data_IF_032346891893
#
_entry.id   IF_032346891893
#
_cell.length_a   1.000
_cell.length_b   1.000
_cell.length_c   1.000
_cell.angle_alpha   90.00
_cell.angle_beta   90.00
_cell.angle_gamma   90.00
#
_symmetry.space_group_name_H-M   'P 1'
#
loop_
_entity.id
_entity.type
_entity.pdbx_description
1 polymer ?
#
# COMPACT_ATOMS: atom_id res chain seq x y z
N UNK A 1 22.62 -3.47 -14.37
CA UNK A 1 22.65 -3.10 -12.80
C UNK A 1 20.93 -3.94 -12.53
N UNK A 2 20.99 -4.50 -11.94
CA UNK A 2 19.38 -5.44 -11.66
C UNK A 2 18.65 -4.02 -11.22
N UNK A 3 17.12 -4.04 -11.49
CA UNK A 3 16.29 -3.13 -11.18
C UNK A 3 15.49 -3.95 -10.18
N UNK A 4 14.52 -2.90 -8.98
CA UNK A 4 14.10 -3.47 -8.17
C UNK A 4 13.10 -4.40 -8.13
N UNK A 5 12.59 -5.52 -7.55
CA UNK A 5 11.53 -6.48 -7.00
C UNK A 5 11.10 -6.56 -5.96
N UNK A 6 9.83 -5.89 -6.14
CA UNK A 6 8.85 -6.26 -5.27
C UNK A 6 7.79 -7.86 -5.31
N UNK A 7 7.70 -8.67 -4.20
CA UNK A 7 7.26 -9.75 -4.60
C UNK A 7 6.32 -10.12 -3.25
N UNK A 8 4.91 -10.46 -3.93
CA UNK A 8 3.97 -11.09 -2.56
C UNK A 8 3.41 -12.47 -2.91
N UNK A 9 3.20 -12.99 -1.64
CA UNK A 9 2.61 -13.90 -2.04
C UNK A 9 0.91 -14.17 -1.48
N UNK A 10 0.62 -15.22 -1.63
CA UNK A 10 -1.18 -14.87 -1.41
C UNK A 10 -1.78 -16.22 -2.06
N UNK A 11 -2.37 -16.92 -0.72
CA UNK A 11 -3.61 -18.09 -0.91
C UNK A 11 -4.84 -17.72 -1.83
N UNK A 12 -4.49 -17.78 -3.13
CA UNK A 12 -5.62 -17.06 -4.17
C UNK A 12 -5.27 -17.88 -5.32
N UNK A 13 -6.19 -17.78 -6.56
CA UNK A 13 -6.06 -18.84 -7.87
C UNK A 13 -4.98 -17.36 -8.70
N UNK A 14 -4.10 -17.96 -9.74
CA UNK A 14 -3.40 -17.03 -10.94
C UNK A 14 -5.07 -17.01 -11.34
N UNK A 15 -5.70 -16.87 -11.68
CA UNK A 15 -6.96 -16.59 -12.77
C UNK A 15 -7.09 -15.34 -11.56
N UNK A 16 -7.62 -15.30 -9.97
CA UNK A 16 -7.97 -14.63 -9.77
C UNK A 16 -7.10 -12.98 -9.62
N UNK A 17 -5.52 -13.32 -8.88
CA UNK A 17 -4.77 -12.50 -9.33
C UNK A 17 -4.39 -11.96 -10.67
N UNK A 18 -4.31 -12.73 -11.79
CA UNK A 18 -4.61 -12.10 -12.80
C UNK A 18 -5.73 -10.93 -13.39
N UNK A 19 -6.92 -11.62 -12.87
CA UNK A 19 -8.10 -10.25 -12.52
C UNK A 19 -7.73 -9.19 -12.36
N UNK A 20 -6.95 -9.34 -10.97
CA UNK A 20 -6.79 -8.19 -10.06
C UNK A 20 -6.33 -7.08 -10.66
N UNK A 21 -5.26 -7.61 -12.13
CA UNK A 21 -4.51 -6.45 -12.63
C UNK A 21 -5.14 -6.40 -13.91
N UNK A 22 -6.36 -6.44 -14.39
CA UNK A 22 -6.53 -6.54 -15.45
C UNK A 22 -7.92 -6.15 -15.84
N UNK A 23 -8.88 -5.92 -14.72
CA UNK A 23 -10.31 -5.89 -14.01
C UNK A 23 -10.19 -4.36 -13.52
N UNK A 24 -10.93 -3.34 -14.30
CA UNK A 24 -10.85 -1.88 -13.22
C UNK A 24 -11.54 -1.57 -12.51
N UNK A 25 -12.51 -2.21 -12.07
CA UNK A 25 -13.27 -2.17 -10.75
C UNK A 25 -12.72 -3.40 -9.76
N UNK A 26 -11.66 -3.92 -10.13
CA UNK A 26 -11.18 -4.48 -8.89
C UNK A 26 -9.90 -3.98 -8.95
N UNK A 27 -9.00 -3.21 -9.95
CA UNK A 27 -7.97 -2.50 -9.32
C UNK A 27 -7.99 -1.52 -8.38
N UNK A 28 -9.31 -0.45 -8.93
CA UNK A 28 -10.02 0.18 -7.84
C UNK A 28 -10.29 -0.18 -6.17
N UNK A 29 -9.99 -1.79 -6.18
CA UNK A 29 -10.12 -2.17 -5.00
C UNK A 29 -8.81 -2.17 -4.25
N UNK A 30 -7.55 -2.04 -4.94
CA UNK A 30 -6.38 -2.48 -4.42
C UNK A 30 -4.96 -1.36 -4.49
N UNK A 31 -5.22 -0.34 -5.89
CA UNK A 31 -4.15 0.22 -6.55
C UNK A 31 -4.78 1.95 -5.55
N UNK A 32 -3.55 2.65 -5.66
CA UNK A 32 -4.10 4.71 -5.34
C UNK A 32 -4.58 4.23 -3.64
N UNK A 33 -5.24 5.09 -3.34
CA UNK A 33 -5.62 5.90 -2.68
C UNK A 33 -7.45 6.74 -3.37
N UNK A 34 -8.26 6.70 -2.55
CA UNK A 34 -9.38 7.82 -3.36
C UNK A 34 -9.19 9.42 -3.56
N UNK A 35 -8.77 9.47 -4.99
CA UNK A 35 -8.81 10.95 -5.69
C UNK A 35 -9.75 11.45 -6.53
N UNK A 36 -10.16 12.31 -7.00
CA UNK A 36 -10.56 12.47 -8.13
C UNK A 36 -9.79 12.04 -9.23
N UNK A 37 -8.40 11.86 -9.38
CA UNK A 37 -7.77 11.59 -10.30
C UNK A 37 -7.57 10.25 -10.74
N UNK A 38 -7.72 9.13 -9.58
CA UNK A 38 -7.40 7.62 -9.48
C UNK A 38 -8.06 7.22 -10.71
N UNK A 39 -8.86 7.36 -11.11
CA UNK A 39 -9.95 6.66 -12.27
C UNK A 39 -8.85 6.78 -13.32
N UNK A 40 -8.03 8.23 -13.83
CA UNK A 40 -7.31 8.67 -14.97
C UNK A 40 -6.00 7.93 -14.71
N UNK A 41 -5.73 7.59 -13.44
CA UNK A 41 -4.52 7.10 -13.19
C UNK A 41 -4.36 5.41 -13.56
N UNK A 42 -5.08 4.92 -13.01
CA UNK A 42 -5.57 3.29 -13.48
C UNK A 42 -5.49 3.30 -15.34
N UNK A 43 -6.06 3.95 -15.66
CA UNK A 43 -6.76 3.87 -17.44
C UNK A 43 -5.25 4.16 -17.41
N UNK A 44 -4.25 5.45 -17.00
CA UNK A 44 -3.04 5.42 -17.70
C UNK A 44 -2.05 4.25 -17.25
N UNK A 45 -2.29 3.67 -16.10
CA UNK A 45 -0.69 2.72 -15.65
C UNK A 45 -1.18 1.48 -16.29
N UNK A 46 -2.48 1.09 -16.19
CA UNK A 46 -2.61 -0.49 -16.63
C UNK A 46 -3.38 -0.86 -17.82
N UNK A 47 -3.48 0.17 -18.87
CA UNK A 47 -4.25 0.56 -20.05
C UNK A 47 -4.03 0.83 -21.30
N UNK A 48 -3.12 2.11 -20.82
CA UNK A 48 -2.73 3.17 -21.84
C UNK A 48 -0.56 2.35 -22.30
N UNK A 49 -0.60 2.25 -23.43
CA UNK A 49 0.31 2.07 -24.37
C UNK A 49 1.32 0.99 -23.17
N UNK A 50 0.11 0.20 -22.90
CA UNK A 50 0.53 -1.60 -22.03
C UNK A 50 1.18 -2.42 -23.04
N UNK A 51 1.57 -3.42 -22.93
CA UNK A 51 2.09 -4.81 -23.39
C UNK A 51 1.36 -5.53 -22.40
N UNK A 52 0.39 -6.88 -22.98
CA UNK A 52 -0.14 -8.13 -22.50
C UNK A 52 0.54 -9.08 -22.75
N UNK A 53 0.67 -10.41 -22.30
CA UNK A 53 0.68 -11.74 -22.94
C UNK A 53 -0.43 -12.52 -21.24
N UNK A 54 -1.61 -12.82 -21.92
CA UNK A 54 -2.19 -13.29 -21.04
C UNK A 54 -2.01 -14.79 -20.68
N UNK A 55 -1.16 -15.29 -21.76
CA UNK A 55 -0.81 -16.70 -21.60
C UNK A 55 0.63 -17.42 -20.68
N UNK A 56 1.19 -16.24 -20.41
CA UNK A 56 2.40 -15.84 -19.39
C UNK A 56 1.93 -15.43 -18.37
N UNK A 57 0.53 -15.02 -18.35
CA UNK A 57 0.07 -13.69 -17.42
C UNK A 57 1.29 -12.64 -16.99
N UNK A 58 1.89 -11.78 -17.69
CA UNK A 58 2.41 -10.60 -17.85
C UNK A 58 1.54 -9.46 -18.85
N UNK A 59 2.50 -8.31 -17.69
CA UNK A 59 1.79 -7.11 -17.71
C UNK A 59 2.89 -6.53 -17.97
N UNK A 60 3.80 -5.40 -19.01
CA UNK A 60 4.09 -4.63 -18.85
C UNK A 60 3.40 -3.38 -18.77
N UNK A 61 3.18 -2.54 -17.50
CA UNK A 61 2.50 -1.50 -17.41
C UNK A 61 3.36 0.30 -18.24
N UNK A 62 2.64 0.91 -18.15
CA UNK A 62 2.77 2.18 -18.48
C UNK A 62 3.61 2.96 -17.75
N UNK A 63 4.84 3.17 -18.12
CA UNK A 63 6.24 3.67 -17.35
C UNK A 63 6.94 2.46 -17.78
N UNK A 64 6.92 1.06 -17.85
CA UNK A 64 7.45 0.20 -18.08
C UNK A 64 7.81 -0.98 -16.86
N UNK A 65 7.40 -0.32 -15.90
CA UNK A 65 7.44 -1.65 -14.98
C UNK A 65 6.26 -2.61 -15.07
N UNK A 66 6.53 -3.87 -14.59
CA UNK A 66 6.57 -5.05 -15.21
C UNK A 66 6.01 -5.94 -14.19
N UNK A 67 4.87 -6.58 -14.20
CA UNK A 67 4.30 -7.55 -13.06
C UNK A 67 3.74 -8.77 -13.95
N UNK A 68 4.37 -9.75 -13.39
CA UNK A 68 4.45 -11.34 -13.84
C UNK A 68 3.50 -12.33 -12.17
N UNK A 69 2.46 -12.54 -12.85
CA UNK A 69 1.91 -14.09 -12.09
C UNK A 69 2.46 -14.84 -12.45
N UNK A 70 2.95 -16.14 -10.95
CA UNK A 70 2.87 -17.14 -11.14
C UNK A 70 2.30 -17.91 -10.03
N UNK A 71 2.07 -19.20 -10.55
CA UNK A 71 0.93 -20.92 -9.48
C UNK A 71 2.51 -21.04 -9.06
N UNK A 72 1.71 -20.71 -7.28
CA UNK A 72 2.70 -21.85 -6.66
C UNK A 72 2.23 -23.10 -6.02
N UNK A 73 3.26 -23.73 -5.27
CA UNK A 73 2.50 -25.23 -4.92
C UNK A 73 1.33 -24.89 -3.62
N UNK A 74 1.18 -23.73 -3.19
CA UNK A 74 0.21 -23.29 -2.21
C UNK A 74 -0.02 -21.54 -2.02
N UNK A 75 -1.19 -21.34 -3.40
CA UNK A 75 -0.95 -19.76 -3.96
C UNK A 75 -0.76 -19.57 -5.19
N UNK A 76 -0.37 -18.10 -5.14
CA UNK A 76 0.15 -17.31 -6.18
C UNK A 76 1.02 -16.30 -5.55
N UNK A 77 1.78 -16.28 -6.49
CA UNK A 77 3.25 -15.09 -6.07
C UNK A 77 3.04 -14.51 -7.24
N UNK A 78 2.80 -12.71 -7.07
CA UNK A 78 2.87 -11.36 -7.87
C UNK A 78 3.86 -10.73 -7.59
N UNK A 79 4.72 -10.57 -8.56
CA UNK A 79 6.03 -9.66 -8.68
C UNK A 79 5.96 -8.69 -9.94
N UNK A 80 6.03 -7.41 -9.17
CA UNK A 80 6.64 -6.11 -10.05
C UNK A 80 7.95 -6.31 -10.05
N UNK A 81 8.54 -5.91 -11.30
CA UNK A 81 9.63 -5.25 -11.37
C UNK A 81 9.70 -4.22 -11.88
N UNK A 82 10.51 -3.49 -11.13
CA UNK A 82 10.52 -1.87 -11.46
C UNK A 82 11.52 -1.49 -12.49
N UNK A 83 10.78 -0.66 -13.74
CA UNK A 83 11.55 0.03 -15.22
C UNK A 83 12.99 0.52 -14.43
N UNK A 84 13.92 0.26 -15.62
CA UNK A 84 15.34 1.07 -15.25
C UNK A 84 15.05 2.25 -15.16
N UNK A 85 15.94 2.96 -14.49
CA UNK A 85 16.05 4.35 -14.21
C UNK A 85 16.46 4.87 -15.39
N UNK A 86 15.43 6.29 -15.59
CA UNK A 86 14.67 7.10 -17.05
C UNK A 86 16.10 7.58 -17.95
N UNK A 87 17.33 7.96 -16.91
CA UNK A 87 18.66 8.94 -17.22
C UNK A 87 18.19 10.09 -17.11
N UNK A 88 16.93 10.40 -16.50
CA UNK A 88 16.52 12.13 -16.04
C UNK A 88 16.87 12.38 -14.90
N UNK A 89 17.40 13.26 -13.96
CA UNK A 89 18.04 13.40 -12.89
C UNK A 89 16.88 13.64 -11.65
N UNK A 90 15.50 14.55 -12.47
CA UNK A 90 15.03 15.21 -11.70
C UNK A 90 13.83 13.72 -11.89
N UNK A 91 13.26 12.92 -12.41
CA UNK A 91 12.48 11.83 -12.54
C UNK A 91 13.37 10.76 -11.40
N UNK A 92 14.32 10.75 -12.07
CA UNK A 92 15.32 9.79 -11.09
C UNK A 92 15.58 9.78 -9.86
N UNK A 93 15.32 11.29 -9.57
CA UNK A 93 15.05 11.30 -7.55
C UNK A 93 13.77 11.08 -7.06
N UNK A 94 12.77 10.99 -7.93
CA UNK A 94 11.88 9.92 -7.07
C UNK A 94 11.44 8.27 -7.20
N UNK A 95 12.43 7.79 -7.71
CA UNK A 95 12.66 6.33 -8.34
C UNK A 95 12.21 5.76 -7.18
N UNK A 96 12.84 6.03 -5.98
CA UNK A 96 12.86 5.34 -4.50
C UNK A 96 11.79 5.83 -4.16
N UNK A 97 10.45 6.36 -3.61
CA UNK A 97 9.92 6.97 -3.08
C UNK A 97 8.62 5.93 -4.43
N UNK A 98 8.49 5.97 -5.43
CA UNK A 98 7.65 5.47 -6.85
C UNK A 98 8.07 3.87 -6.22
N UNK A 99 9.14 3.19 -5.87
CA UNK A 99 9.07 2.00 -5.26
C UNK A 99 8.36 1.35 -3.89
N UNK A 100 8.11 2.60 -2.92
CA UNK A 100 7.73 2.54 -1.74
C UNK A 100 6.31 2.15 -2.15
N UNK A 101 5.90 3.32 -3.07
CA UNK A 101 4.52 3.47 -3.32
C UNK A 101 4.25 1.96 -4.01
N UNK A 102 5.00 1.90 -4.76
CA UNK A 102 4.20 0.29 -5.20
C UNK A 102 4.31 -0.82 -4.19
N UNK A 103 5.14 -1.07 -3.26
CA UNK A 103 5.42 -1.71 -2.18
C UNK A 103 3.97 -1.48 -1.39
N UNK A 104 3.64 -0.48 -0.89
CA UNK A 104 2.03 -0.39 -0.47
C UNK A 104 1.35 -1.11 -1.27
N UNK A 105 1.45 -0.75 -2.44
CA UNK A 105 -0.18 -0.85 -3.49
C UNK A 105 0.19 -2.78 -3.62
N UNK A 106 1.13 -3.20 -3.63
CA UNK A 106 0.91 -4.90 -4.11
C UNK A 106 0.95 -5.18 -2.56
N UNK A 107 1.18 -4.47 -1.56
CA UNK A 107 0.57 -5.10 0.15
C UNK A 107 -1.25 -5.11 -0.10
N UNK A 108 -1.75 -4.16 -0.86
CA UNK A 108 -2.84 -3.33 -0.97
C UNK A 108 -3.93 -4.72 -1.79
N UNK A 109 -3.08 -5.24 -3.00
CA UNK A 109 -3.49 -6.18 -3.12
C UNK A 109 -3.38 -7.62 -2.55
N UNK A 110 -2.56 -7.63 -2.16
CA UNK A 110 -2.45 -9.11 -1.02
C UNK A 110 -3.23 -9.27 -0.17
N UNK A 111 -3.45 -8.01 0.45
CA UNK A 111 -4.53 -7.97 1.05
C UNK A 111 -6.11 -8.25 0.59
N UNK A 112 -6.12 -7.68 -0.74
CA UNK A 112 -7.67 -8.19 -0.74
C UNK A 112 -7.75 -9.11 -1.56
N UNK A 113 -6.68 -9.45 -2.32
CA UNK A 113 -6.56 -11.64 -2.94
C UNK A 113 -7.28 -12.23 -1.24
N UNK A 114 -6.61 -11.94 -0.62
CA UNK A 114 -6.43 -12.81 0.52
C UNK A 114 -7.92 -13.04 1.69
N UNK A 115 -8.72 -11.51 1.29
CA UNK A 115 -9.98 -11.68 2.36
C UNK A 115 -11.26 -12.04 1.37
N UNK A 116 -11.39 -10.97 0.46
CA UNK A 116 -12.72 -11.05 -0.77
C UNK A 116 -12.55 -9.88 -1.55
N UNK A 117 -12.53 -10.41 -3.05
CA UNK A 117 -12.06 -9.05 -3.87
C UNK A 117 -13.10 -8.39 -4.04
N UNK A 118 -14.64 -8.96 -3.68
CA UNK A 118 -15.65 -8.31 -3.81
C UNK A 118 -16.53 -7.12 -3.54
N UNK A 119 -15.54 -6.79 -2.60
CA UNK A 119 -16.01 -5.81 -1.09
C UNK A 119 -15.79 -4.15 -1.27
N UNK A 120 -16.53 -3.66 -1.55
CA UNK A 120 -16.40 -1.84 -1.83
C UNK A 120 -15.17 -1.55 -0.88
N UNK A 121 -13.67 -1.16 -1.62
CA UNK A 121 -12.84 -0.81 -0.41
C UNK A 121 -13.10 1.34 -0.76
N UNK A 122 -12.95 1.78 0.34
CA UNK A 122 -12.67 3.07 0.78
C UNK A 122 -11.42 3.52 1.24
N UNK A 123 -11.01 4.52 1.18
CA UNK A 123 -9.60 4.86 1.42
C UNK A 123 -9.32 6.30 2.28
N UNK A 124 -8.62 6.95 3.21
CA UNK A 124 -8.20 7.62 3.82
C UNK A 124 -6.83 7.83 3.38
N UNK A 125 -5.93 8.99 3.14
CA UNK A 125 -4.69 9.30 2.75
C UNK A 125 -4.55 10.45 3.67
N UNK A 126 -2.84 10.07 4.39
CA UNK A 126 -2.35 11.22 5.10
C UNK A 126 -1.06 11.29 4.73
N UNK A 127 -0.41 12.49 4.56
CA UNK A 127 0.97 12.59 4.38
C UNK A 127 1.56 14.06 4.50
N UNK A 128 3.07 14.06 5.07
CA UNK A 128 3.60 15.05 5.40
C UNK A 128 5.03 14.74 5.05
N UNK A 129 5.88 15.89 4.71
CA UNK A 129 7.60 15.63 4.24
C UNK A 129 7.97 16.67 5.51
N UNK A 130 7.82 17.06 6.16
CA UNK A 130 8.34 17.77 7.41
C UNK A 130 8.46 17.42 8.62
N UNK A 131 8.65 15.95 8.97
CA UNK A 131 8.67 15.19 10.42
C UNK A 131 9.92 15.57 11.46
N UNK A 132 9.68 16.00 12.54
CA UNK A 132 10.74 16.75 13.33
C UNK A 132 11.21 15.51 14.08
N UNK A 133 10.57 14.85 14.40
CA UNK A 133 11.11 13.47 15.08
C UNK A 133 10.57 11.90 14.59
N UNK A 134 11.14 10.78 15.19
CA UNK A 134 10.65 9.44 14.90
C UNK A 134 10.24 8.92 13.58
N UNK A 135 9.61 7.97 13.42
CA UNK A 135 8.74 7.73 12.29
C UNK A 135 7.31 8.03 13.08
N UNK A 136 6.08 7.81 11.87
CA UNK A 136 4.59 7.46 12.01
C UNK A 136 4.38 6.78 12.99
N UNK A 137 5.17 5.66 13.14
CA UNK A 137 4.90 4.29 14.01
C UNK A 137 4.93 5.02 15.05
N UNK A 138 6.02 4.88 15.38
CA UNK A 138 6.55 5.72 17.04
C UNK A 138 5.75 6.90 17.77
N UNK A 139 5.29 7.84 16.55
CA UNK A 139 4.41 8.88 17.40
C UNK A 139 3.17 8.49 17.58
N UNK A 140 2.56 6.97 16.77
CA UNK A 140 0.99 6.59 17.28
C UNK A 140 1.46 5.75 18.62
N UNK A 141 2.73 5.46 18.92
CA UNK A 141 3.22 4.57 20.04
C UNK A 141 2.98 3.10 19.53
N UNK A 142 3.59 2.72 18.46
CA UNK A 142 3.61 1.81 17.92
C UNK A 142 4.69 1.21 17.56
N UNK A 143 5.93 1.36 18.22
CA UNK A 143 7.49 0.90 18.28
C UNK A 143 7.48 -0.97 18.71
N UNK A 144 6.99 -1.18 19.52
CA UNK A 144 6.87 -2.66 19.88
C UNK A 144 6.39 -3.68 18.82
N UNK A 145 5.41 -3.15 18.23
CA UNK A 145 4.14 -3.24 17.24
C UNK A 145 5.35 -3.50 15.82
N UNK A 146 5.90 -2.22 15.85
CA UNK A 146 6.61 -2.41 14.74
C UNK A 146 7.89 -2.81 14.34
N UNK A 147 8.80 -3.50 15.73
CA UNK A 147 9.26 -4.47 15.74
C UNK A 147 8.71 -6.27 15.88
N UNK A 148 7.53 -6.10 16.03
CA UNK A 148 6.77 -7.70 15.48
C UNK A 148 7.46 -8.15 14.22
N UNK A 149 6.91 -9.18 14.04
CA UNK A 149 7.03 -10.28 13.23
C UNK A 149 5.68 -10.05 12.44
N UNK A 150 5.51 -10.74 10.94
CA UNK A 150 4.16 -10.79 10.91
C UNK A 150 3.24 -11.56 10.88
N UNK A 151 2.16 -11.35 10.99
CA UNK A 151 1.16 -12.61 11.49
C UNK A 151 0.90 -12.63 13.20
N UNK A 152 1.82 -11.69 13.50
CA UNK A 152 1.56 -11.29 15.32
C UNK A 152 0.33 -10.18 15.86
N UNK A 153 -0.60 -10.99 16.65
CA UNK A 153 -1.78 -10.24 16.80
C UNK A 153 -0.69 -8.64 17.97
N UNK A 154 -1.80 -8.05 17.16
CA UNK A 154 -1.82 -6.95 18.37
C UNK A 154 -3.10 -6.34 18.97
N UNK A 155 -2.81 -5.46 20.35
CA UNK A 155 -3.97 -4.35 20.27
C UNK A 155 -3.16 -3.33 21.07
N UNK A 156 -3.75 -2.01 20.73
CA UNK A 156 -3.31 -0.74 20.72
C UNK A 156 -3.95 0.26 20.37
N UNK A 157 -4.14 1.19 20.98
CA UNK A 157 -4.86 3.03 20.87
C UNK A 157 -3.73 3.24 19.57
N UNK A 158 -4.78 3.62 18.43
CA UNK A 158 -4.42 4.16 17.21
C UNK A 158 -4.86 5.27 17.45
N UNK A 159 -4.06 6.14 17.13
CA UNK A 159 -4.63 7.89 16.65
C UNK A 159 -5.69 8.30 17.72
N UNK A 160 -5.82 7.88 19.05
CA UNK A 160 -7.16 7.81 19.60
C UNK A 160 -8.07 6.94 19.62
N UNK A 161 -8.00 5.96 18.93
CA UNK A 161 -9.24 4.82 19.02
C UNK A 161 -8.06 3.77 19.17
N UNK A 162 -9.00 2.50 20.34
CA UNK A 162 -8.94 0.91 19.96
C UNK A 162 -8.76 0.16 18.87
N UNK A 163 -7.53 0.27 18.63
CA UNK A 163 -7.72 -0.85 17.11
C UNK A 163 -6.70 -2.47 17.77
N UNK A 164 -7.33 -3.61 16.95
CA UNK A 164 -6.88 -4.64 17.27
C UNK A 164 -6.82 -5.58 16.09
N UNK A 165 -5.75 -6.64 15.81
CA UNK A 165 -5.34 -6.95 14.21
C UNK A 165 -4.32 -7.90 14.73
N UNK A 166 -3.56 -7.75 13.29
CA UNK A 166 -2.39 -8.74 13.43
C UNK A 166 -1.67 -7.65 12.02
N UNK A 167 0.30 -7.89 12.69
CA UNK A 167 1.20 -7.74 11.93
C UNK A 167 0.97 -7.67 10.27
N UNK A 168 0.66 -7.36 9.17
CA UNK A 168 0.41 -7.70 7.92
C UNK A 168 1.43 -7.72 7.15
N UNK A 169 2.32 -6.95 7.32
CA UNK A 169 3.76 -7.07 6.46
C UNK A 169 4.84 -5.98 7.32
N UNK A 170 5.96 -5.88 6.81
CA UNK A 170 6.89 -5.36 7.33
C UNK A 170 8.18 -4.81 6.37
N UNK A 171 8.30 -3.52 5.92
CA UNK A 171 9.12 -3.49 5.37
C UNK A 171 10.40 -2.47 6.31
N UNK A 172 11.80 -2.00 5.18
CA UNK A 172 12.59 -1.10 5.68
C UNK A 172 12.23 0.37 6.57
N UNK A 173 10.86 0.45 5.51
CA UNK A 173 10.17 2.17 5.99
C UNK A 173 8.71 1.84 5.77
N UNK A 174 8.13 0.49 5.76
CA UNK A 174 6.72 0.42 5.87
C UNK A 174 6.35 -0.33 7.15
N UNK A 175 5.34 -0.03 7.57
CA UNK A 175 4.47 -1.43 8.49
C UNK A 175 3.00 -1.58 8.18
N UNK A 176 2.81 -2.44 7.90
CA UNK A 176 1.28 -2.80 7.77
C UNK A 176 0.87 -3.90 8.79
N UNK A 177 -0.48 -3.44 9.09
CA UNK A 177 -1.54 -4.01 10.06
C UNK A 177 -2.57 -4.01 9.76
N UNK A 178 -3.12 -5.24 9.64
CA UNK A 178 -4.85 -5.27 9.43
C UNK A 178 -5.48 -4.55 10.65
N UNK A 179 -6.55 -3.91 11.03
CA UNK A 179 -7.83 -3.67 11.41
C UNK A 179 -9.50 -3.91 11.85
N UNK A 180 -9.64 -4.62 12.94
CA UNK A 180 -10.84 -5.78 12.84
C UNK A 180 -12.05 -4.79 12.82
N UNK A 181 -11.58 -3.43 13.22
CA UNK A 181 -12.80 -2.76 13.38
C UNK A 181 -13.06 -1.89 12.26
N UNK A 182 -12.26 -1.98 11.11
CA UNK A 182 -12.64 -1.32 10.12
C UNK A 182 -13.28 -1.99 8.87
N UNK A 183 -14.05 -3.45 9.09
CA UNK A 183 -14.23 -4.28 8.44
C UNK A 183 -13.19 -5.26 8.52
N UNK A 184 -12.91 -5.99 6.74
CA UNK A 184 -11.43 -5.93 6.48
C UNK A 184 -11.00 -4.72 6.65
N UNK A 185 -10.26 -4.51 7.54
CA UNK A 185 -9.08 -3.16 7.26
C UNK A 185 -7.50 -3.45 7.20
N UNK A 186 -7.13 -2.73 6.43
CA UNK A 186 -5.59 -2.39 6.13
C UNK A 186 -4.75 -1.12 6.58
N UNK A 187 -4.43 -0.90 7.86
CA UNK A 187 -3.18 0.00 7.72
C UNK A 187 -1.70 0.24 7.39
N UNK A 188 -1.71 1.03 6.53
CA UNK A 188 0.19 1.02 6.04
C UNK A 188 0.40 2.28 6.96
N UNK A 189 1.54 2.38 7.51
CA UNK A 189 2.28 3.17 8.09
C UNK A 189 3.45 3.63 6.69
N UNK A 190 3.98 4.32 6.42
CA UNK A 190 5.45 4.56 5.53
C UNK A 190 6.13 6.08 5.99
N UNK A 191 7.49 6.00 5.80
CA UNK A 191 8.47 6.67 6.17
C UNK A 191 9.42 6.93 6.79
N UNK A 192 10.34 8.05 6.42
CA UNK A 192 11.80 8.06 7.25
C UNK A 192 11.66 9.11 8.25
N UNK A 193 12.36 8.56 9.04
CA UNK A 193 12.91 9.90 10.22
C UNK A 193 13.82 10.93 9.32
N UNK A 194 14.11 12.18 10.21
CA UNK A 194 15.18 13.10 9.40
C UNK A 194 16.64 12.22 9.19
N UNK A 195 17.61 12.72 8.06
CA UNK A 195 18.74 11.77 8.29
C UNK A 195 19.91 12.92 7.45
N UNK A 196 20.74 13.04 7.54
CA UNK A 196 21.80 13.73 6.48
C UNK A 196 21.43 13.87 5.06
N UNK A 197 20.81 13.15 4.68
CA UNK A 197 20.54 12.97 3.35
C UNK A 197 19.00 13.40 2.94
N UNK A 198 18.65 13.37 4.00
CA UNK A 198 16.72 13.64 3.77
C UNK A 198 16.38 14.87 5.61
N UNK A 199 17.15 15.67 5.17
CA UNK A 199 17.05 16.56 6.53
C UNK A 199 15.33 16.99 7.07
N UNK A 200 14.63 16.61 5.99
CA UNK A 200 13.25 16.57 6.57
C UNK A 200 12.15 15.36 6.88
N UNK A 201 12.42 14.55 5.90
CA UNK A 201 11.79 13.02 6.42
C UNK A 201 10.61 13.30 6.01
N UNK A 202 9.98 11.88 6.20
CA UNK A 202 8.39 11.79 5.48
C UNK A 202 7.58 11.12 6.36
N UNK A 203 6.31 11.23 6.40
CA UNK A 203 5.47 10.07 7.15
C UNK A 203 4.05 10.12 5.79
N UNK A 204 3.37 9.16 5.56
CA UNK A 204 2.80 8.57 5.24
C UNK A 204 1.54 7.62 5.72
N UNK A 205 0.28 7.75 6.38
CA UNK A 205 -0.53 6.52 6.32
C UNK A 205 -1.38 6.50 5.21
N UNK A 206 -1.66 5.37 4.79
CA UNK A 206 -2.96 4.74 3.75
C UNK A 206 -3.71 3.92 5.07
N UNK A 207 -5.11 4.26 4.83
CA UNK A 207 -5.98 3.37 5.78
C UNK A 207 -6.98 3.01 4.91
N UNK A 208 -7.15 1.73 4.58
CA UNK A 208 -7.94 0.68 3.28
C UNK A 208 -9.08 0.20 4.27
N UNK A 209 -10.22 0.87 4.03
CA UNK A 209 -11.46 -0.25 4.51
C UNK A 209 -12.28 -0.55 3.15
N UNK A 210 -12.87 -2.07 4.07
CA UNK A 210 -13.69 -2.57 2.93
C UNK A 210 -15.14 -2.53 3.35
N UNK A 211 -15.77 -2.50 2.93
CA UNK A 211 -17.69 -2.52 3.12
C UNK A 211 -18.00 -1.90 4.53
N UNK A 212 -17.12 -1.03 4.97
CA UNK A 212 -17.52 -0.15 6.20
C UNK A 212 -18.33 1.12 6.04
N UNK A 213 -19.36 0.80 7.06
CA UNK A 213 -20.41 1.93 6.84
C UNK A 213 -20.09 3.29 6.57
N UNK A 214 -20.99 4.27 5.92
CA UNK A 214 -20.36 6.03 6.17
C UNK A 214 -20.56 6.23 7.70
N UNK A 215 -21.15 5.92 8.27
CA UNK A 215 -21.24 6.33 9.59
C UNK A 215 -19.72 6.14 10.39
N UNK A 216 -19.21 4.69 10.27
CA UNK A 216 -17.73 4.23 10.80
C UNK A 216 -17.02 5.26 10.05
N UNK A 217 -16.77 5.02 8.80
CA UNK A 217 -16.34 5.68 8.17
C UNK A 217 -15.64 7.30 7.96
N UNK A 218 -16.67 7.91 8.23
CA UNK A 218 -16.68 9.43 9.06
C UNK A 218 -16.72 9.57 10.30
N UNK A 219 -16.21 8.85 11.24
CA UNK A 219 -15.68 8.65 12.31
C UNK A 219 -14.22 8.51 12.35
N UNK A 220 -13.76 7.69 11.56
CA UNK A 220 -12.53 6.99 11.17
C UNK A 220 -12.19 8.30 10.51
N UNK A 221 -12.38 9.32 9.38
CA UNK A 221 -11.44 9.83 8.72
C UNK A 221 -11.74 11.51 9.79
N UNK A 222 -12.59 11.63 10.90
CA UNK A 222 -12.72 12.92 11.91
C UNK A 222 -11.37 12.73 12.72
N UNK A 223 -11.39 11.08 13.14
CA UNK A 223 -10.43 10.79 14.13
C UNK A 223 -9.03 11.36 13.75
N UNK A 224 -8.72 10.15 12.66
CA UNK A 224 -7.58 10.46 11.78
C UNK A 224 -7.13 11.52 11.58
N UNK A 225 -7.53 12.61 11.09
CA UNK A 225 -7.78 13.87 10.16
C UNK A 225 -7.28 14.93 11.58
N UNK A 226 -8.20 14.50 12.70
CA UNK A 226 -7.40 15.25 14.43
C UNK A 226 -6.19 14.74 14.76
N UNK A 227 -6.38 13.64 14.64
CA UNK A 227 -4.43 13.29 15.11
C UNK A 227 -3.47 13.63 14.17
N UNK A 228 -4.00 13.58 13.14
CA UNK A 228 -2.72 14.36 11.89
C UNK A 228 -2.39 15.80 11.86
N UNK A 229 -3.57 16.57 12.12
CA UNK A 229 -3.37 18.24 12.20
C UNK A 229 -2.56 18.27 13.66
N UNK A 230 -2.87 17.45 14.31
CA UNK A 230 -2.31 17.68 15.90
C UNK A 230 -0.97 17.39 15.89
N UNK A 231 0.16 16.31 14.86
CA UNK A 231 0.79 15.97 15.31
C UNK A 231 2.04 16.06 13.87
N UNK A 232 1.75 17.04 12.99
CA UNK A 232 2.44 17.14 11.53
C UNK A 232 2.45 18.85 11.96
N UNK A 233 3.14 19.32 13.33
CA UNK A 233 3.39 20.78 13.39
C UNK A 233 5.14 20.31 14.75
#
# INVERSE_FOLDING_TARGET
MSTPKIEITVDATVDAAWQALRDTATIHRWHGWDTDEITQEIESIYFTDVTVDDQAHMLVANGGDRFEVHALPSGVSVTLTRAPLSGDPDWDAYYDDVTEGWTSFLQQLRFLLAHDPTATRRTLYFADRHVHSGTVADRLGLGDIAAASAGIAYAATIAGGEATGEVWFRSAHQLGLTVDAWGPGLLILAGTTPSQVDPTGNAMAILSTYDLDDVAFGRLSEQWSAWWAAHTH
#
